data_IF_182160121615
#
_entry.id   IF_182160121615
#
_cell.length_a   1.000
_cell.length_b   1.000
_cell.length_c   1.000
_cell.angle_alpha   90.00
_cell.angle_beta   90.00
_cell.angle_gamma   90.00
#
_symmetry.space_group_name_H-M   'P 1'
#
loop_
_entity.id
_entity.type
_entity.pdbx_description
1 polymer ?
#
# COMPACT_ATOMS: atom_id res chain seq x y z
N UNK A 1 28.03 -44.65 -39.99
CA UNK A 1 28.17 -42.83 -39.75
C UNK A 1 26.84 -42.34 -40.24
N UNK A 2 25.59 -42.32 -38.99
CA UNK A 2 24.26 -41.70 -39.10
C UNK A 2 24.44 -40.77 -38.68
N UNK A 3 23.70 -40.25 -39.60
CA UNK A 3 23.17 -38.26 -39.50
C UNK A 3 22.02 -38.05 -38.62
N UNK A 4 22.44 -37.84 -37.51
CA UNK A 4 21.43 -37.21 -36.54
C UNK A 4 20.91 -35.81 -36.94
N UNK A 5 19.69 -36.31 -38.04
CA UNK A 5 18.83 -34.87 -37.56
C UNK A 5 18.16 -34.24 -36.18
N UNK A 6 18.65 -32.61 -36.02
CA UNK A 6 17.95 -32.54 -35.15
C UNK A 6 17.22 -31.76 -35.65
N UNK A 7 15.87 -32.37 -35.58
CA UNK A 7 14.90 -31.66 -35.37
C UNK A 7 14.71 -30.37 -34.05
N UNK A 8 14.37 -29.22 -34.61
CA UNK A 8 14.30 -27.83 -34.45
C UNK A 8 12.57 -27.97 -34.09
N UNK A 9 12.47 -27.97 -32.49
CA UNK A 9 11.01 -27.92 -32.47
C UNK A 9 10.75 -26.50 -32.52
N UNK A 10 9.62 -26.03 -33.44
CA UNK A 10 9.25 -24.81 -33.32
C UNK A 10 8.42 -24.40 -32.24
N UNK A 11 8.83 -23.20 -31.61
CA UNK A 11 8.06 -23.05 -30.33
C UNK A 11 6.94 -21.95 -30.81
N UNK A 12 5.58 -23.08 -30.63
CA UNK A 12 4.49 -22.65 -30.81
C UNK A 12 4.36 -20.67 -30.76
N UNK A 13 3.56 -20.09 -31.66
CA UNK A 13 3.44 -19.09 -31.44
C UNK A 13 2.82 -18.50 -29.83
N UNK A 14 3.43 -17.96 -29.32
CA UNK A 14 2.80 -17.48 -27.91
C UNK A 14 1.80 -16.89 -28.55
N UNK A 15 0.67 -16.50 -28.17
CA UNK A 15 -0.61 -16.10 -28.12
C UNK A 15 -0.01 -14.67 -27.35
N UNK A 16 0.06 -13.90 -28.17
CA UNK A 16 0.29 -12.07 -27.62
C UNK A 16 -0.81 -12.03 -27.35
N UNK A 17 -0.48 -11.28 -25.86
CA UNK A 17 -1.52 -11.13 -24.88
C UNK A 17 -2.44 -9.51 -25.58
N UNK A 18 -3.62 -9.33 -25.80
CA UNK A 18 -3.94 -8.47 -26.55
C UNK A 18 -3.09 -7.47 -25.92
N UNK A 19 -3.40 -6.35 -26.14
CA UNK A 19 -2.85 -4.78 -25.83
C UNK A 19 -3.40 -4.42 -24.27
N UNK A 20 -2.85 -4.38 -23.52
CA UNK A 20 -2.80 -4.07 -21.57
C UNK A 20 -2.99 -2.70 -22.03
N UNK A 21 -3.46 -2.13 -23.08
CA UNK A 21 -3.25 -0.25 -23.14
C UNK A 21 -4.85 0.44 -22.96
N UNK A 22 -5.44 -0.65 -22.62
CA UNK A 22 -6.93 -0.06 -22.79
C UNK A 22 -7.74 0.46 -21.31
N UNK A 23 -6.96 -0.02 -20.02
CA UNK A 23 -7.76 -0.05 -19.05
C UNK A 23 -7.76 1.07 -18.49
N UNK A 24 -8.62 2.06 -18.32
CA UNK A 24 -8.13 3.55 -17.42
C UNK A 24 -7.66 3.61 -16.51
N UNK A 25 -6.04 4.50 -16.57
CA UNK A 25 -5.45 4.64 -15.60
C UNK A 25 -5.97 5.39 -14.41
N UNK A 26 -6.11 4.63 -13.17
CA UNK A 26 -7.02 4.64 -12.08
C UNK A 26 -5.63 5.61 -11.35
N UNK A 27 -6.29 6.32 -10.11
CA UNK A 27 -5.27 7.20 -9.77
C UNK A 27 -5.87 6.92 -8.27
N UNK A 28 -5.65 5.34 -7.34
CA UNK A 28 -5.54 5.46 -5.85
C UNK A 28 -5.29 6.10 -5.07
N UNK A 29 -6.45 6.59 -4.49
CA UNK A 29 -5.72 7.58 -3.28
C UNK A 29 -6.56 7.37 -2.21
N UNK A 30 -5.39 7.18 -1.07
CA UNK A 30 -6.51 7.01 -0.08
C UNK A 30 -6.38 8.25 0.86
N UNK A 31 -7.65 9.04 1.70
CA UNK A 31 -8.06 9.92 2.64
C UNK A 31 -7.94 9.61 3.91
N UNK A 32 -7.30 9.76 4.63
CA UNK A 32 -7.41 9.67 6.57
C UNK A 32 -8.01 10.76 7.02
N UNK A 33 -9.20 10.49 7.63
CA UNK A 33 -9.77 11.72 8.95
C UNK A 33 -9.13 11.54 10.02
N UNK A 34 -8.21 12.54 10.37
CA UNK A 34 -7.64 12.44 12.02
C UNK A 34 -8.28 12.73 12.76
N UNK A 35 -9.91 13.74 12.87
CA UNK A 35 -11.25 13.60 13.45
C UNK A 35 -11.49 12.20 14.03
N UNK A 36 -11.56 11.42 13.10
CA UNK A 36 -12.18 9.82 13.37
C UNK A 36 -11.32 9.26 14.21
N UNK A 37 -10.07 9.31 14.01
CA UNK A 37 -8.87 8.39 14.24
C UNK A 37 -8.77 7.90 15.73
N UNK A 38 -8.93 7.07 16.06
CA UNK A 38 -9.17 7.05 17.54
C UNK A 38 -7.99 5.67 17.95
N UNK A 39 -6.76 6.11 17.18
CA UNK A 39 -5.69 5.09 17.37
C UNK A 39 -5.58 3.37 17.85
N UNK A 40 -6.91 2.81 17.60
CA UNK A 40 -7.16 1.48 17.88
C UNK A 40 -6.17 0.68 17.57
N UNK A 41 -5.67 1.04 16.47
CA UNK A 41 -4.89 -0.30 16.05
C UNK A 41 -6.03 -1.16 14.94
N UNK A 42 -6.81 -1.39 14.93
CA UNK A 42 -7.49 -2.43 13.71
C UNK A 42 -7.13 -2.35 12.34
N UNK A 43 -6.84 -1.10 11.88
CA UNK A 43 -6.23 -1.14 10.68
C UNK A 43 -4.87 -1.65 10.55
N UNK A 44 -3.95 -1.80 11.85
CA UNK A 44 -2.55 -2.59 11.67
C UNK A 44 -2.86 -4.16 11.80
N UNK A 45 -3.72 -4.30 12.35
CA UNK A 45 -4.02 -5.99 12.46
C UNK A 45 -4.49 -6.49 11.65
N UNK A 46 -5.32 -5.57 10.80
CA UNK A 46 -6.01 -5.95 9.47
C UNK A 46 -5.09 -6.29 8.72
N UNK A 47 -4.28 -4.91 8.33
CA UNK A 47 -3.19 -4.85 7.22
C UNK A 47 -2.25 -6.31 7.74
N UNK A 48 -1.92 -6.96 8.77
CA UNK A 48 -0.94 -7.97 9.00
C UNK A 48 -1.84 -9.22 8.49
N UNK A 49 -2.80 -9.53 8.99
CA UNK A 49 -3.43 -10.65 8.33
C UNK A 49 -4.10 -10.19 7.35
N UNK A 50 -3.99 -9.75 6.10
CA UNK A 50 -4.29 -9.64 4.68
C UNK A 50 -3.25 -9.64 4.10
N UNK A 51 -2.08 -9.45 4.27
CA UNK A 51 -0.91 -8.97 3.83
C UNK A 51 -0.07 -10.16 4.05
N UNK A 52 0.13 -11.28 4.74
CA UNK A 52 0.66 -12.12 5.51
C UNK A 52 1.92 -11.55 6.64
N UNK A 53 1.68 -9.75 6.78
CA UNK A 53 2.73 -9.52 7.82
C UNK A 53 3.07 -10.04 8.80
N UNK A 54 5.28 -10.60 8.81
CA UNK A 54 5.22 -11.04 10.54
C UNK A 54 4.67 -10.96 11.42
N UNK A 55 4.13 -11.18 13.11
CA UNK A 55 4.21 -10.30 14.07
C UNK A 55 5.76 -10.28 14.61
N UNK A 56 6.23 -9.65 14.78
CA UNK A 56 7.69 -9.85 15.40
C UNK A 56 7.64 -9.44 17.24
N UNK A 57 8.09 -10.13 17.89
CA UNK A 57 8.33 -9.95 19.41
C UNK A 57 8.57 -8.71 19.79
N UNK A 58 9.08 -8.22 21.00
CA UNK A 58 8.96 -6.97 21.69
C UNK A 58 10.89 -6.67 21.16
N UNK A 59 10.91 -7.65 21.88
CA UNK A 59 13.01 -7.46 21.85
C UNK A 59 12.86 -7.16 20.02
N UNK A 60 12.30 -7.86 19.44
CA UNK A 60 13.06 -7.13 17.94
C UNK A 60 12.34 -5.57 17.36
N UNK A 61 10.94 -6.27 17.99
CA UNK A 61 10.95 -4.11 17.79
C UNK A 61 11.56 -3.06 18.38
N UNK A 62 12.06 -3.40 19.43
CA UNK A 62 12.85 -2.43 20.14
C UNK A 62 14.38 -2.11 19.55
N UNK A 63 14.70 -2.80 18.91
CA UNK A 63 16.11 -3.20 17.68
C UNK A 63 15.58 -2.67 16.61
N UNK A 64 14.42 -2.30 16.59
CA UNK A 64 14.16 -1.50 14.98
C UNK A 64 13.85 -2.64 13.75
N UNK A 65 13.59 -3.58 14.26
CA UNK A 65 13.45 -5.13 13.16
C UNK A 65 11.84 -4.70 13.15
N UNK A 66 11.13 -4.55 13.75
CA UNK A 66 9.45 -4.07 13.07
C UNK A 66 8.93 -4.07 11.98
N UNK A 67 8.15 -5.20 11.65
CA UNK A 67 7.50 -4.86 10.31
C UNK A 67 6.31 -4.85 10.30
N UNK A 68 5.88 -3.07 10.50
CA UNK A 68 4.11 -2.68 10.54
C UNK A 68 4.05 -1.62 9.06
N UNK A 69 3.93 -2.43 8.08
CA UNK A 69 3.01 -1.81 6.70
C UNK A 69 2.41 0.02 7.19
N UNK A 70 2.04 -0.70 8.21
CA UNK A 70 0.65 0.58 8.49
C UNK A 70 1.14 0.56 9.86
N UNK A 71 1.47 2.23 10.15
CA UNK A 71 1.56 2.02 12.23
C UNK A 71 1.16 3.16 12.31
N UNK A 72 0.13 3.57 13.52
CA UNK A 72 -0.28 4.84 14.67
C UNK A 72 0.81 5.28 15.08
N UNK A 73 1.41 6.48 14.85
CA UNK A 73 1.87 7.74 15.19
C UNK A 73 1.03 8.54 16.37
N UNK A 74 1.55 8.85 17.52
CA UNK A 74 0.62 9.43 18.37
C UNK A 74 1.38 11.06 18.98
N UNK A 75 0.46 11.82 18.95
CA UNK A 75 1.19 13.43 18.86
C UNK A 75 0.63 13.85 20.09
N UNK A 76 0.79 14.37 20.67
CA UNK A 76 0.31 15.16 22.17
C UNK A 76 0.29 16.98 21.51
N UNK A 77 -0.41 17.08 21.13
CA UNK A 77 -1.18 18.49 21.35
C UNK A 77 -1.51 19.82 22.48
N UNK A 78 -1.28 20.69 22.51
CA UNK A 78 -1.46 21.84 23.71
C UNK A 78 -0.69 21.25 25.20
N UNK A 79 -1.18 21.97 26.16
CA UNK A 79 -0.57 22.07 27.56
C UNK A 79 -1.35 21.98 28.44
N UNK A 80 -1.40 21.35 30.05
CA UNK A 80 -1.71 21.08 30.92
C UNK A 80 -3.07 20.23 30.42
N UNK A 81 -4.37 20.73 31.20
CA UNK A 81 -5.54 20.89 31.28
C UNK A 81 -6.23 19.98 29.72
N UNK A 82 -5.65 20.97 28.66
CA UNK A 82 -6.17 21.14 27.27
C UNK A 82 -5.07 20.21 26.63
N UNK A 83 -4.20 19.15 26.89
CA UNK A 83 -3.57 18.68 26.24
C UNK A 83 -4.42 17.04 25.89
N UNK A 84 -4.19 16.76 24.83
CA UNK A 84 -5.31 15.76 23.61
C UNK A 84 -3.77 15.23 22.70
N UNK A 85 -4.32 13.60 22.56
CA UNK A 85 -3.60 12.83 21.94
C UNK A 85 -4.19 12.71 20.19
N UNK A 86 -3.50 13.20 19.25
CA UNK A 86 -3.45 13.05 17.46
C UNK A 86 -2.75 12.18 17.41
N UNK A 87 -3.65 10.86 16.52
CA UNK A 87 -2.76 10.06 16.15
C UNK A 87 -2.90 9.90 14.18
N UNK A 88 -1.61 9.56 14.27
CA UNK A 88 -1.45 9.62 12.48
C UNK A 88 -1.30 8.38 11.79
N UNK A 89 -1.93 7.53 11.71
CA UNK A 89 -1.57 6.37 10.87
C UNK A 89 -0.77 6.74 9.35
N UNK A 90 0.77 6.09 9.53
CA UNK A 90 1.47 6.32 8.56
C UNK A 90 1.59 4.81 8.01
N UNK A 91 2.03 4.75 6.70
CA UNK A 91 1.84 3.65 6.04
C UNK A 91 3.03 4.35 4.55
N UNK A 92 2.89 3.16 3.93
CA UNK A 92 3.90 3.91 2.56
C UNK A 92 2.61 4.82 1.38
N UNK A 93 3.33 5.96 1.26
CA UNK A 93 2.17 7.17 0.90
C UNK A 93 1.81 6.79 -0.73
N UNK A 94 2.52 5.84 -1.40
CA UNK A 94 2.32 5.63 -3.09
C UNK A 94 2.89 6.75 -3.92
N UNK A 95 4.20 7.35 -3.53
CA UNK A 95 4.30 8.63 -4.12
C UNK A 95 4.48 7.93 -5.54
N UNK A 96 4.15 9.24 -6.45
CA UNK A 96 4.12 9.53 -7.92
C UNK A 96 5.50 9.43 -8.63
N UNK A 97 6.33 10.46 -7.22
CA UNK A 97 7.67 10.65 -7.74
C UNK A 97 8.15 10.14 -6.28
N UNK A 98 8.48 8.82 -6.48
CA UNK A 98 9.21 7.99 -5.73
C UNK A 98 10.68 8.39 -5.61
N UNK A 99 11.08 8.61 -4.51
CA UNK A 99 12.74 8.63 -4.22
C UNK A 99 13.14 7.04 -4.16
N UNK A 100 12.04 6.34 -3.44
CA UNK A 100 12.74 4.77 -3.02
C UNK A 100 12.99 3.92 -4.55
N UNK A 101 12.84 4.53 -5.86
CA UNK A 101 12.91 3.76 -7.40
C UNK A 101 13.86 4.21 -7.69
N UNK A 102 14.96 5.34 -7.78
CA UNK A 102 15.96 5.24 -8.57
C UNK A 102 17.11 4.84 -7.87
N UNK A 103 17.20 4.37 -6.48
CA UNK A 103 18.16 4.44 -5.93
C UNK A 103 18.05 2.76 -5.81
N UNK A 104 17.12 2.24 -6.54
CA UNK A 104 17.07 0.42 -6.24
C UNK A 104 17.82 -0.24 -7.38
N UNK A 105 18.56 -1.26 -6.94
CA UNK A 105 19.65 -1.60 -7.89
C UNK A 105 19.74 -2.47 -9.37
N UNK A 106 18.20 -3.27 -8.63
CA UNK A 106 17.79 -4.63 -9.37
C UNK A 106 16.25 -3.80 -9.74
N UNK A 107 15.63 -2.49 -9.67
CA UNK A 107 14.53 -2.19 -10.11
C UNK A 107 13.37 -3.27 -9.07
N UNK A 108 13.69 -3.64 -8.24
CA UNK A 108 12.55 -4.53 -7.40
C UNK A 108 11.59 -3.40 -6.86
N UNK A 109 11.49 -1.73 -6.56
CA UNK A 109 11.00 -0.78 -6.44
C UNK A 109 10.71 0.08 -7.63
N UNK A 110 9.50 -0.32 -7.80
CA UNK A 110 8.95 0.17 -9.43
C UNK A 110 7.53 0.44 -9.22
N UNK A 111 7.64 1.75 -10.11
CA UNK A 111 6.39 1.99 -10.82
C UNK A 111 5.60 0.88 -11.24
N UNK A 112 4.26 0.97 -11.07
CA UNK A 112 3.88 -0.18 -11.88
C UNK A 112 2.76 0.31 -12.86
N UNK A 113 3.00 0.54 -14.41
CA UNK A 113 1.98 1.41 -15.34
C UNK A 113 0.21 0.83 -15.22
N UNK A 114 0.21 -0.45 -14.90
CA UNK A 114 -1.10 -1.00 -14.81
C UNK A 114 -1.90 -0.61 -13.64
N UNK A 115 -1.74 -0.81 -12.72
CA UNK A 115 -2.39 0.01 -10.86
C UNK A 115 -1.73 1.46 -10.89
N UNK A 116 -0.84 2.35 -11.74
CA UNK A 116 -0.13 3.46 -11.12
C UNK A 116 -0.26 3.33 -10.07
N UNK A 117 0.91 2.21 -9.13
CA UNK A 117 1.15 2.50 -7.96
C UNK A 117 2.61 1.88 -7.79
N UNK A 118 3.51 2.81 -6.84
CA UNK A 118 4.64 2.06 -6.38
C UNK A 118 4.76 0.47 -5.81
N UNK A 119 5.49 -0.21 -6.38
CA UNK A 119 5.05 -1.48 -5.67
C UNK A 119 6.85 -2.32 -5.38
N UNK A 120 7.13 -2.86 -4.81
CA UNK A 120 7.91 -3.87 -4.37
C UNK A 120 7.37 -5.57 -4.95
N UNK A 121 8.71 -5.54 -5.87
CA UNK A 121 8.95 -6.80 -6.55
C UNK A 121 9.41 -7.71 -5.89
N UNK A 122 8.98 -8.54 -4.81
CA UNK A 122 10.31 -9.47 -3.73
C UNK A 122 11.28 -10.02 -4.42
N UNK A 123 10.96 -11.08 -5.24
CA UNK A 123 12.10 -11.76 -6.20
C UNK A 123 13.27 -11.31 -6.54
N UNK A 124 12.84 -9.86 -6.86
CA UNK A 124 14.11 -8.97 -7.99
C UNK A 124 15.36 -8.26 -6.17
N UNK A 125 14.58 -8.46 -4.94
CA UNK A 125 15.11 -7.75 -3.98
C UNK A 125 16.30 -8.30 -3.35
N UNK A 126 17.14 -7.96 -3.11
CA UNK A 126 18.65 -7.83 -3.17
C UNK A 126 19.22 -7.91 -1.79
N UNK A 127 18.35 -6.88 -0.75
CA UNK A 127 18.38 -6.39 0.24
C UNK A 127 19.17 -4.94 0.24
N UNK A 128 19.58 -4.59 -0.39
CA UNK A 128 20.73 -3.20 -0.06
C UNK A 128 20.09 -2.37 0.44
N UNK A 129 18.80 -1.88 0.89
CA UNK A 129 18.05 -1.06 1.34
C UNK A 129 18.14 -0.15 1.39
N UNK A 130 18.60 0.63 0.63
CA UNK A 130 18.95 1.79 -0.40
C UNK A 130 17.84 2.45 0.10
N UNK A 131 16.37 1.68 -1.06
CA UNK A 131 15.05 2.46 -0.88
C UNK A 131 14.69 2.57 0.65
N UNK A 132 14.84 2.00 1.61
CA UNK A 132 14.36 2.42 2.81
C UNK A 132 14.89 3.76 3.84
N UNK A 133 16.47 3.49 3.21
CA UNK A 133 17.12 4.70 3.71
C UNK A 133 16.81 6.42 3.11
N UNK A 134 16.28 6.04 1.68
CA UNK A 134 15.83 6.99 0.63
C UNK A 134 14.16 7.33 1.18
N UNK A 135 13.62 6.65 1.79
CA UNK A 135 12.26 7.07 2.07
C UNK A 135 12.21 7.68 3.35
N UNK A 136 11.48 9.63 2.97
CA UNK A 136 10.98 10.44 3.60
C UNK A 136 10.36 9.93 4.87
N UNK A 137 9.19 8.98 4.78
CA UNK A 137 8.05 8.50 5.60
C UNK A 137 8.89 7.12 6.00
N UNK A 138 9.18 6.78 5.90
CA UNK A 138 10.39 5.89 6.66
C UNK A 138 9.07 4.41 6.37
N UNK A 139 8.29 4.60 5.29
CA UNK A 139 7.27 3.33 5.51
C UNK A 139 7.70 1.65 4.89
N UNK A 140 9.36 1.66 4.49
CA UNK A 140 9.83 0.37 3.63
C UNK A 140 10.58 -0.37 5.21
N UNK A 141 9.91 -1.61 5.15
CA UNK A 141 10.84 -2.28 6.32
C UNK A 141 11.16 -3.30 5.82
N UNK A 142 12.24 -4.08 6.29
CA UNK A 142 13.23 -4.93 5.74
C UNK A 142 12.73 -6.34 6.82
N UNK A 143 13.26 -6.91 6.34
CA UNK A 143 12.32 -8.54 6.89
C UNK A 143 14.15 -9.48 7.15
N UNK A 144 14.43 -8.88 8.05
CA UNK A 144 15.71 -9.41 9.07
C UNK A 144 16.08 -10.32 9.16
N UNK A 145 14.54 -11.04 9.31
CA UNK A 145 14.74 -12.73 9.35
C UNK A 145 13.05 -13.61 8.81
N UNK A 146 14.04 -14.55 7.92
CA UNK A 146 12.37 -15.33 7.68
C UNK A 146 10.96 -15.43 9.04
N UNK A 147 9.89 -14.92 8.15
CA UNK A 147 8.86 -15.18 8.70
C UNK A 147 8.73 -16.77 9.27
N UNK A 148 8.06 -16.73 10.13
CA UNK A 148 8.18 -17.97 11.25
C UNK A 148 6.07 -17.68 11.71
N UNK A 149 5.19 -18.66 10.87
CA UNK A 149 4.02 -18.90 11.14
C UNK A 149 3.56 -20.07 12.04
N UNK A 150 3.14 -20.38 13.58
CA UNK A 150 2.99 -21.44 13.99
C UNK A 150 1.61 -21.46 14.19
N UNK A 151 1.36 -22.53 14.68
CA UNK A 151 0.22 -22.84 15.02
C UNK A 151 -1.31 -22.91 14.19
N UNK A 152 -2.22 -22.00 15.00
CA UNK A 152 -3.52 -21.71 13.78
C UNK A 152 -3.37 -20.74 12.94
N UNK A 153 -2.34 -19.83 12.86
CA UNK A 153 -1.55 -18.49 12.83
C UNK A 153 -1.11 -19.08 11.12
N UNK A 154 -0.62 -20.81 11.03
CA UNK A 154 -0.45 -20.68 9.32
C UNK A 154 -1.20 -21.10 8.58
N UNK A 155 -2.73 -21.47 9.09
CA UNK A 155 -4.07 -21.53 8.84
C UNK A 155 -4.79 -20.69 8.35
N UNK A 156 -4.99 -19.58 8.76
CA UNK A 156 -5.09 -18.26 8.59
C UNK A 156 -4.33 -17.35 7.85
N UNK A 157 -3.67 -17.35 6.91
CA UNK A 157 -2.52 -16.78 6.27
C UNK A 157 -3.59 -17.05 4.74
N UNK A 158 -3.29 -15.65 3.92
CA UNK A 158 -4.06 -15.40 3.05
C UNK A 158 -3.27 -15.96 2.14
N UNK A 159 -3.80 -16.96 0.72
CA UNK A 159 -3.80 -17.25 -0.04
C UNK A 159 -3.14 -16.84 -1.78
N UNK A 160 -3.52 -15.20 -1.77
CA UNK A 160 -3.23 -14.81 -2.75
C UNK A 160 -2.13 -13.70 -2.60
N UNK A 161 -1.91 -13.91 -0.93
CA UNK A 161 -0.31 -12.88 -0.88
C UNK A 161 0.90 -14.09 -0.41
N UNK A 162 1.82 -13.75 -1.42
CA UNK A 162 3.03 -14.51 -1.18
C UNK A 162 3.58 -14.13 0.22
N UNK A 163 4.12 -14.97 0.84
CA UNK A 163 4.90 -14.67 2.40
C UNK A 163 6.61 -14.27 2.07
N UNK A 164 7.03 -13.22 2.85
CA UNK A 164 8.28 -12.79 1.47
C UNK A 164 9.27 -13.63 2.62
N UNK A 165 10.27 -13.81 1.76
CA UNK A 165 11.59 -14.47 2.79
C UNK A 165 12.22 -13.30 3.49
N UNK A 166 13.26 -13.78 4.45
CA UNK A 166 14.50 -12.93 4.99
C UNK A 166 15.20 -12.04 3.78
N UNK A 167 15.59 -11.10 4.29
CA UNK A 167 17.01 -10.36 3.20
C UNK A 167 15.86 -8.99 2.34
N UNK A 168 14.69 -9.32 2.43
CA UNK A 168 14.05 -8.28 1.28
C UNK A 168 13.55 -7.16 1.87
N UNK A 169 13.04 -6.32 1.25
CA UNK A 169 12.06 -5.00 1.82
C UNK A 169 10.90 -5.70 1.27
N UNK A 170 9.89 -4.96 2.10
CA UNK A 170 8.39 -4.57 1.78
C UNK A 170 7.73 -3.51 2.43
N UNK A 171 6.47 -3.09 1.91
CA UNK A 171 5.85 -1.96 1.98
C UNK A 171 4.33 -2.46 2.19
N UNK A 172 3.49 -1.24 2.31
CA UNK A 172 2.25 -1.17 1.67
C UNK A 172 1.68 -0.90 0.64
N UNK A 173 1.17 -2.06 -0.03
CA UNK A 173 0.66 -1.84 -1.44
C UNK A 173 -0.62 -1.61 -1.93
N UNK A 174 -1.79 -0.97 -1.46
CA UNK A 174 -2.39 -0.51 -1.19
C UNK A 174 -3.79 -1.96 -1.45
N UNK A 175 -2.84 -2.92 -0.60
CA UNK A 175 -3.35 -4.73 -1.12
C UNK A 175 -3.86 -4.38 -2.86
N UNK A 176 -2.79 -4.77 -3.11
CA UNK A 176 -2.59 -4.70 -5.00
C UNK A 176 -3.45 -5.90 -5.49
N UNK A 177 -3.67 -7.03 -4.53
CA UNK A 177 -4.15 -8.09 -4.84
C UNK A 177 -5.62 -8.00 -4.89
N UNK A 178 -6.20 -7.41 -3.75
CA UNK A 178 -7.44 -6.95 -3.95
C UNK A 178 -8.20 -6.02 -5.05
N UNK A 179 -7.31 -4.61 -5.78
CA UNK A 179 -7.45 -3.82 -6.84
C UNK A 179 -7.21 -4.78 -8.06
N UNK A 180 -6.38 -5.93 -7.95
CA UNK A 180 -6.17 -6.71 -9.15
C UNK A 180 -7.71 -7.63 -9.38
N UNK A 181 -7.90 -8.54 -8.13
CA UNK A 181 -9.56 -9.37 -8.09
C UNK A 181 -10.43 -8.27 -8.66
N UNK A 182 -11.09 -7.14 -7.93
CA UNK A 182 -11.55 -6.18 -8.94
C UNK A 182 -11.92 -5.94 -9.82
N UNK A 183 -10.51 -5.40 -10.66
CA UNK A 183 -10.35 -4.99 -11.65
C UNK A 183 -10.57 -5.86 -12.84
N UNK A 184 -10.23 -7.59 -12.63
CA UNK A 184 -10.63 -8.80 -13.37
C UNK A 184 -11.77 -9.47 -13.20
N UNK A 185 -12.68 -9.14 -12.18
CA UNK A 185 -13.97 -9.38 -11.69
C UNK A 185 -14.87 -8.29 -12.98
N UNK A 186 -14.90 -7.05 -13.13
CA UNK A 186 -15.22 -5.90 -13.79
C UNK A 186 -14.74 -6.08 -14.99
N UNK A 187 -13.42 -6.78 -15.73
CA UNK A 187 -13.16 -6.99 -16.94
C UNK A 187 -14.10 -8.25 -17.27
N UNK A 188 -14.49 -9.36 -16.71
CA UNK A 188 -15.17 -10.82 -17.06
C UNK A 188 -16.60 -10.14 -16.88
N UNK A 189 -16.85 -9.41 -16.38
CA UNK A 189 -18.62 -8.66 -16.40
C UNK A 189 -18.71 -7.90 -17.30
N UNK A 190 -17.41 -7.37 -18.53
CA UNK A 190 -17.13 -6.22 -19.34
C UNK A 190 -17.73 -5.17 -18.95
N UNK A 191 -17.28 -4.53 -17.73
CA UNK A 191 -18.14 -3.64 -16.96
C UNK A 191 -17.21 -2.24 -16.66
N UNK A 192 -17.19 -1.14 -15.91
CA UNK A 192 -16.48 -0.24 -15.33
C UNK A 192 -16.15 -0.90 -14.20
N UNK A 193 -15.46 -0.97 -13.47
CA UNK A 193 -15.14 -0.32 -11.98
C UNK A 193 -16.09 0.41 -11.24
N UNK A 194 -16.64 0.28 -9.96
CA UNK A 194 -17.39 1.49 -9.09
C UNK A 194 -16.51 2.17 -8.24
N UNK A 195 -16.92 3.30 -7.99
CA UNK A 195 -16.82 3.06 -6.61
C UNK A 195 -16.64 2.68 -5.35
N UNK A 196 -16.27 2.20 -4.22
CA UNK A 196 -16.32 1.46 -3.24
C UNK A 196 -16.39 -0.09 -3.61
N UNK A 197 -15.67 -0.72 -4.73
CA UNK A 197 -15.97 -1.89 -5.25
C UNK A 197 -14.23 -2.80 -4.39
N UNK A 198 -13.45 -1.67 -4.59
CA UNK A 198 -12.20 -2.11 -3.66
C UNK A 198 -11.98 -1.28 -2.64
N UNK A 199 -11.58 -2.35 -1.66
CA UNK A 199 -11.63 -1.46 -0.59
C UNK A 199 -10.69 -2.55 0.72
N UNK A 200 -9.28 -1.39 1.05
CA UNK A 200 -8.12 -2.08 1.67
C UNK A 200 -8.54 -2.78 2.93
N UNK A 201 -7.81 -4.42 3.19
CA UNK A 201 -8.20 -4.63 4.53
C UNK A 201 -8.35 -3.09 5.91
N UNK A 202 -7.25 -2.26 6.16
CA UNK A 202 -6.93 -1.20 6.71
C UNK A 202 -8.69 -0.33 7.14
N UNK A 203 -8.79 -0.08 5.29
CA UNK A 203 -10.49 0.33 5.25
C UNK A 203 -11.50 0.13 5.84
N UNK A 204 -11.45 -1.21 5.19
CA UNK A 204 -12.52 -2.23 5.95
C UNK A 204 -12.87 -2.31 7.28
N UNK A 205 -11.58 -2.65 7.82
CA UNK A 205 -11.64 -2.45 9.61
C UNK A 205 -11.92 -1.90 10.59
N UNK A 206 -11.64 -0.91 9.86
CA UNK A 206 -11.79 1.03 10.85
C UNK A 206 -13.07 1.14 11.19
N UNK A 207 -13.23 0.99 12.58
CA UNK A 207 -14.36 1.05 13.05
C UNK A 207 -15.44 2.35 12.87
N UNK A 208 -14.13 3.36 13.01
CA UNK A 208 -14.85 4.79 12.85
C UNK A 208 -14.88 5.42 11.56
N UNK A 209 -14.50 4.38 10.31
CA UNK A 209 -14.73 4.81 8.89
C UNK A 209 -13.66 6.35 8.76
N UNK A 210 -12.79 6.59 9.67
CA UNK A 210 -11.31 7.57 9.12
C UNK A 210 -10.58 6.91 7.74
N UNK A 211 -10.68 6.14 7.44
CA UNK A 211 -10.24 5.48 5.93
C UNK A 211 -10.77 5.53 5.33
N UNK A 212 -10.85 6.23 3.68
CA UNK A 212 -11.51 6.08 2.73
C UNK A 212 -10.97 5.82 1.39
N UNK A 213 -11.14 4.99 0.52
CA UNK A 213 -9.80 4.44 -0.69
C UNK A 213 -10.85 4.75 -1.77
N UNK A 214 -10.33 5.15 -2.91
CA UNK A 214 -10.95 5.76 -3.91
C UNK A 214 -9.98 6.02 -5.37
N UNK A 215 -10.68 5.96 -6.39
CA UNK A 215 -10.15 6.66 -7.21
C UNK A 215 -10.15 8.06 -7.75
N UNK A 216 -8.95 8.67 -6.91
CA UNK A 216 -8.85 10.41 -7.69
C UNK A 216 -9.07 11.12 -9.04
N UNK A 217 -9.01 10.55 -9.82
CA UNK A 217 -9.57 10.31 -11.22
C UNK A 217 -10.99 10.40 -11.75
N UNK A 218 -11.80 9.79 -10.89
CA UNK A 218 -13.05 9.65 -10.98
C UNK A 218 -13.81 10.83 -10.03
N UNK A 219 -14.37 11.82 -10.80
CA UNK A 219 -14.77 12.72 -10.18
C UNK A 219 -16.34 12.32 -9.13
N UNK A 220 -17.10 11.70 -9.30
CA UNK A 220 -17.86 10.74 -8.80
C UNK A 220 -17.78 9.93 -6.66
N UNK A 221 -16.30 9.21 -7.26
CA UNK A 221 -15.69 8.35 -6.88
C UNK A 221 -15.68 9.31 -5.02
N UNK A 222 -16.06 8.70 -3.67
CA UNK A 222 -15.99 9.35 -2.69
C UNK A 222 -14.55 10.21 -1.87
N UNK A 223 -13.67 9.54 -2.81
CA UNK A 223 -12.19 10.10 -2.12
C UNK A 223 -12.05 11.77 -2.86
N UNK A 224 -12.37 11.87 -4.61
CA UNK A 224 -12.70 13.28 -5.11
C UNK A 224 -13.43 14.10 -4.90
N UNK A 225 -14.81 13.64 -3.78
CA UNK A 225 -15.51 14.18 -3.73
C UNK A 225 -14.88 15.06 -2.19
N UNK A 226 -14.24 14.51 -1.59
CA UNK A 226 -14.04 14.83 -0.12
C UNK A 226 -12.60 15.83 0.23
N UNK A 227 -11.89 15.49 -1.26
CA UNK A 227 -10.72 15.97 -1.42
C UNK A 227 -10.79 17.75 -1.74
N UNK A 228 -10.01 18.54 -1.82
CA UNK A 228 -10.07 20.27 -2.14
C UNK A 228 -10.54 20.85 -0.66
N UNK A 229 -10.83 20.44 0.56
CA UNK A 229 -10.91 21.35 1.26
C UNK A 229 -9.90 21.78 1.95
N UNK A 230 -10.28 22.79 3.31
CA UNK A 230 -9.29 23.54 4.04
C UNK A 230 -8.32 22.78 5.17
N UNK A 231 -9.03 21.48 5.15
CA UNK A 231 -8.55 20.40 5.92
C UNK A 231 -7.55 19.62 5.34
N UNK A 232 -6.93 19.54 4.44
CA UNK A 232 -6.44 18.91 3.59
C UNK A 232 -4.98 18.86 3.84
N UNK A 233 -4.39 18.14 3.99
CA UNK A 233 -2.65 18.31 3.82
C UNK A 233 -1.85 16.83 2.81
N UNK A 234 -0.75 16.62 2.68
CA UNK A 234 0.17 15.35 2.89
C UNK A 234 1.40 15.39 3.76
N UNK A 235 1.88 15.07 3.97
CA UNK A 235 2.58 14.78 5.14
C UNK A 235 3.90 15.16 4.18
N UNK A 236 4.83 15.62 4.81
CA UNK A 236 6.11 16.31 3.68
C UNK A 236 6.22 16.55 2.33
N UNK A 237 4.96 17.28 1.73
CA UNK A 237 4.44 17.65 0.95
C UNK A 237 5.88 18.45 0.40
N UNK A 238 6.45 19.68 0.78
CA UNK A 238 7.69 20.29 0.32
C UNK A 238 8.83 19.56 -0.48
N UNK A 239 8.78 18.06 -0.05
CA UNK A 239 10.12 17.24 -0.61
C UNK A 239 9.44 16.68 -2.06
N UNK A 240 8.67 17.48 -2.71
CA UNK A 240 7.99 16.98 -3.87
C UNK A 240 7.68 15.57 -4.59
N UNK A 241 7.50 14.86 -3.67
CA UNK A 241 7.40 13.17 -3.54
C UNK A 241 5.96 13.02 -4.37
N UNK A 242 4.98 13.64 -4.57
CA UNK A 242 3.38 13.66 -4.41
C UNK A 242 3.04 12.62 -4.35
N UNK A 243 2.86 13.06 -2.56
CA UNK A 243 1.68 11.23 -2.13
C UNK A 243 0.49 10.81 -2.74
N UNK A 244 0.10 10.06 -2.80
CA UNK A 244 -1.25 9.91 -2.83
C UNK A 244 -2.00 9.16 -1.85
N UNK A 245 -1.40 9.65 -0.48
CA UNK A 245 -2.62 9.76 0.94
C UNK A 245 -2.22 11.10 0.96
N UNK A 246 -3.91 11.16 1.43
CA UNK A 246 -4.07 12.36 1.60
C UNK A 246 -4.73 12.49 3.51
N UNK A 247 -4.51 13.39 3.93
CA UNK A 247 -5.09 13.74 5.83
C UNK A 247 -5.67 14.73 5.53
N UNK A 248 -6.74 14.47 6.36
CA UNK A 248 -7.47 16.08 6.84
C UNK A 248 -7.13 16.03 8.29
N UNK A 249 -6.95 17.70 8.83
CA UNK A 249 -6.24 17.86 10.23
C UNK A 249 -7.48 17.73 10.81
N UNK A 250 -7.14 17.32 12.15
CA UNK A 250 -8.08 17.43 13.08
C UNK A 250 -7.89 18.87 14.19
N UNK A 251 -9.87 18.76 14.37
CA UNK A 251 -10.28 20.44 15.02
C UNK A 251 -10.78 21.09 14.38
N UNK A 252 -10.93 20.61 12.49
CA UNK A 252 -11.10 21.99 11.48
C UNK A 252 -12.38 21.55 11.49
N UNK A 253 -13.59 22.72 11.32
CA UNK A 253 -14.78 22.60 10.52
C UNK A 253 -14.64 22.59 9.31
N UNK A 254 -15.42 21.22 8.62
CA UNK A 254 -15.42 20.98 7.72
C UNK A 254 -16.26 22.54 6.81
N UNK A 255 -15.43 23.71 6.12
CA UNK A 255 -16.36 25.00 5.92
C UNK A 255 -17.46 23.96 5.01
N UNK A 256 -18.62 23.96 5.83
CA UNK A 256 -19.95 23.58 4.78
C UNK A 256 -20.75 24.50 4.07
N UNK A 257 -20.14 23.99 2.40
CA UNK A 257 -20.98 24.12 1.83
C UNK A 257 -22.81 23.48 2.18
N UNK A 258 -23.67 24.88 2.61
CA UNK A 258 -24.61 24.77 2.73
C UNK A 258 -25.57 24.72 1.64
#
# INVERSE_FOLDING_TARGET
>A
MSELETQVVERGESRAAGPVSELPAHKWTMLIDLDKCTGCNACVVACHVENNVPIRSEREVIRGHGQHWIRIERYWEGEGDAQRATFLPMLCQQCSNAPCEPVCPVYASVHSERENLNLQVYNRCVGTRFCGNNCPYRARQFNWFAPQFEGPITEMLNPDVTVRSGGVMEKCTFCVQRIRRVEEDALVEGRPLRDGEMVPACAQTCPTRAIVFGDRSDPQSQVAQRLGGQREFQVLEHLGTAPNVYYLKAGGSDGGAG
#
